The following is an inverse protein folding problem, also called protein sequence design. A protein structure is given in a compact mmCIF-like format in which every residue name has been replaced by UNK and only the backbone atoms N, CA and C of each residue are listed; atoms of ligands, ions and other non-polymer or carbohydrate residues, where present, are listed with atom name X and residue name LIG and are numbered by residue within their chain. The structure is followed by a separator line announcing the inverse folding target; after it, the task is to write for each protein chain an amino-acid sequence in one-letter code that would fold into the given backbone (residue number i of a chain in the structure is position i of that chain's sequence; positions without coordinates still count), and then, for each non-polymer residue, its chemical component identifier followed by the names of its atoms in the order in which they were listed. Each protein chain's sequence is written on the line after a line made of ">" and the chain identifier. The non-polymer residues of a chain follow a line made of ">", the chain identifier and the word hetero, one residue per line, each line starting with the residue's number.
data_IF_312206260896
#
_entry.id   IF_312206260896
#
_cell.length_a   1.000
_cell.length_b   1.000
_cell.length_c   1.000
_cell.angle_alpha   90.00
_cell.angle_beta   90.00
_cell.angle_gamma   90.00
#
_symmetry.space_group_name_H-M   'P 1'
#
loop_
_entity.id
_entity.type
_entity.pdbx_description
1 polymer ?
#
# COMPACT_ATOMS: atom_id res chain seq x y z
N UNK A 1 10.05 -21.47 29.74
CA UNK A 1 11.46 -21.29 28.89
C UNK A 1 12.38 -22.21 30.14
N UNK A 2 13.60 -22.55 29.82
CA UNK A 2 14.76 -23.26 30.99
C UNK A 2 15.27 -22.07 31.11
N UNK A 3 15.94 -21.87 32.08
CA UNK A 3 17.36 -20.86 32.01
C UNK A 3 18.53 -21.14 30.83
N UNK A 4 18.77 -22.12 30.31
CA UNK A 4 19.70 -22.28 29.31
C UNK A 4 19.12 -21.32 27.86
N UNK A 5 17.63 -21.95 27.90
CA UNK A 5 16.94 -21.17 26.46
C UNK A 5 17.12 -19.53 26.66
N UNK A 6 16.92 -19.08 28.12
CA UNK A 6 17.14 -17.21 28.31
C UNK A 6 18.87 -16.90 28.36
N UNK A 7 19.29 -17.52 28.19
CA UNK A 7 20.96 -17.19 28.23
C UNK A 7 21.30 -17.38 27.00
N UNK A 8 21.07 -18.91 26.09
CA UNK A 8 20.97 -18.17 24.66
C UNK A 8 20.56 -17.51 24.07
N UNK A 9 19.66 -16.67 24.41
CA UNK A 9 18.79 -15.57 23.70
C UNK A 9 19.64 -14.18 23.60
N UNK A 10 20.02 -14.04 25.70
CA UNK A 10 20.72 -13.41 25.81
C UNK A 10 22.32 -12.81 24.54
N UNK A 11 22.91 -14.10 24.40
CA UNK A 11 23.56 -14.19 23.18
C UNK A 11 23.33 -14.37 21.55
N UNK A 12 22.25 -14.18 20.47
CA UNK A 12 21.42 -14.32 19.86
C UNK A 12 22.49 -12.98 19.23
N UNK A 13 21.97 -13.00 18.61
CA UNK A 13 22.33 -11.64 16.68
C UNK A 13 21.43 -11.13 16.60
N UNK A 14 21.10 -10.16 15.88
CA UNK A 14 19.99 -9.22 15.87
C UNK A 14 19.45 -9.45 14.18
N UNK A 15 17.77 -8.92 14.04
CA UNK A 15 17.99 -8.35 12.52
C UNK A 15 17.82 -6.96 12.63
N UNK A 16 18.54 -6.44 11.49
CA UNK A 16 18.06 -4.75 11.14
C UNK A 16 17.42 -4.96 9.84
N UNK A 17 16.42 -4.63 9.93
CA UNK A 17 15.34 -3.95 8.76
C UNK A 17 16.29 -2.84 8.24
N UNK A 18 16.97 -2.94 6.64
CA UNK A 18 17.78 -1.16 6.75
C UNK A 18 17.33 -0.92 5.03
N UNK A 19 16.27 0.06 5.15
CA UNK A 19 15.88 0.80 4.46
C UNK A 19 16.97 1.51 3.20
N UNK A 20 17.05 1.32 2.32
CA UNK A 20 17.76 1.89 1.02
C UNK A 20 17.22 2.91 0.18
N UNK A 21 17.98 3.70 -0.57
CA UNK A 21 17.74 4.54 -1.34
C UNK A 21 16.62 4.54 -2.51
N UNK A 22 16.11 4.93 -2.98
CA UNK A 22 15.11 4.67 -4.03
C UNK A 22 15.02 5.32 -5.28
N UNK A 23 16.24 6.24 -5.86
CA UNK A 23 16.91 6.89 -6.94
C UNK A 23 18.00 7.79 -6.18
N UNK A 24 18.09 8.39 -5.55
CA UNK A 24 19.46 9.43 -4.83
C UNK A 24 19.69 8.64 -3.56
N UNK A 25 21.14 8.47 -3.68
CA UNK A 25 22.34 7.43 -3.13
C UNK A 25 21.92 8.38 -1.28
N UNK A 26 22.21 9.65 -1.43
CA UNK A 26 21.89 10.94 -0.10
C UNK A 26 20.77 10.01 0.35
N UNK A 27 19.69 9.50 -0.05
CA UNK A 27 18.18 9.52 0.51
C UNK A 27 18.56 8.32 1.70
N UNK A 28 20.10 7.69 1.88
CA UNK A 28 20.22 7.00 2.97
C UNK A 28 20.41 7.46 4.14
N UNK A 29 20.16 6.68 5.35
CA UNK A 29 20.28 7.42 6.88
C UNK A 29 21.76 6.98 7.20
N UNK A 30 22.52 7.88 7.77
CA UNK A 30 23.72 7.38 8.36
C UNK A 30 23.40 6.83 9.52
N UNK A 31 22.22 6.35 10.31
CA UNK A 31 22.42 4.78 11.14
C UNK A 31 22.37 3.76 9.96
N UNK A 32 21.61 3.32 9.00
CA UNK A 32 21.74 2.64 8.16
C UNK A 32 22.88 2.37 7.54
N UNK A 33 23.74 3.90 7.50
CA UNK A 33 25.63 3.00 6.36
C UNK A 33 26.37 2.59 7.84
N UNK A 34 25.86 3.31 8.93
CA UNK A 34 26.90 2.70 10.22
C UNK A 34 26.61 1.24 10.49
N UNK A 35 24.82 0.85 10.56
CA UNK A 35 24.63 -0.56 10.49
C UNK A 35 25.40 -1.60 9.66
N UNK A 36 25.06 -1.32 8.42
CA UNK A 36 25.81 -1.74 6.92
C UNK A 36 27.05 -2.46 7.80
N UNK A 37 28.59 -1.42 7.93
CA UNK A 37 29.70 -1.52 8.36
C UNK A 37 29.61 -2.29 9.73
N UNK A 38 28.41 -2.58 10.52
CA UNK A 38 28.87 -2.99 11.74
C UNK A 38 28.68 -4.60 12.15
N UNK A 39 27.31 -4.83 11.21
CA UNK A 39 26.60 -6.27 11.01
C UNK A 39 27.73 -7.14 10.38
N UNK A 40 27.54 -8.57 10.69
CA UNK A 40 28.30 -9.47 10.24
C UNK A 40 27.68 -10.51 9.01
N UNK A 41 26.44 -9.84 8.67
CA UNK A 41 25.84 -10.10 7.31
C UNK A 41 25.04 -9.14 6.44
N UNK A 42 25.15 -9.29 5.11
CA UNK A 42 24.38 -8.67 4.85
C UNK A 42 23.43 -9.40 3.80
N UNK A 43 22.36 -9.29 4.19
CA UNK A 43 21.03 -10.12 3.40
C UNK A 43 20.46 -9.48 2.42
N UNK A 44 20.55 -9.49 0.87
CA UNK A 44 20.26 -8.77 -0.09
C UNK A 44 19.53 -9.46 -1.23
N UNK A 45 18.47 -8.39 -1.48
CA UNK A 45 17.65 -9.20 -2.55
C UNK A 45 18.01 -9.53 -3.29
N UNK A 46 19.11 -7.98 -4.46
CA UNK A 46 19.84 -8.69 -5.50
C UNK A 46 21.15 -8.19 -4.86
N UNK A 47 21.75 -9.44 -5.13
CA UNK A 47 23.58 -8.71 -4.35
C UNK A 47 24.00 -8.24 -5.43
N UNK A 48 24.04 -8.49 -6.94
CA UNK A 48 24.75 -7.39 -7.76
C UNK A 48 24.27 -5.88 -8.14
N UNK A 49 23.21 -5.60 -7.60
CA UNK A 49 22.35 -4.23 -7.60
C UNK A 49 22.94 -3.74 -5.93
N UNK A 50 22.89 -4.10 -5.19
CA UNK A 50 23.27 -3.53 -3.65
C UNK A 50 24.71 -3.70 -3.84
N UNK A 51 25.84 -4.38 -4.61
CA UNK A 51 27.54 -3.85 -4.56
C UNK A 51 27.50 -2.64 -4.99
N UNK A 52 26.77 -2.08 -5.81
CA UNK A 52 27.04 -0.79 -6.64
C UNK A 52 26.84 -0.03 -4.93
N UNK A 53 25.80 0.09 -4.08
CA UNK A 53 25.65 0.77 -3.26
C UNK A 53 26.70 1.00 -1.99
N UNK A 54 27.06 -0.63 -1.89
CA UNK A 54 27.99 -0.82 -0.90
C UNK A 54 29.29 -0.39 -1.06
N UNK A 55 29.93 -0.53 -2.28
CA UNK A 55 30.87 0.15 -3.02
C UNK A 55 31.13 1.60 -3.41
N UNK A 56 29.78 2.52 -3.29
CA UNK A 56 30.08 3.61 -3.04
C UNK A 56 30.21 4.24 -1.77
N UNK A 57 29.26 3.51 -0.21
CA UNK A 57 29.96 3.99 0.57
C UNK A 57 30.76 2.80 1.56
N UNK A 58 31.79 2.68 0.72
CA UNK A 58 33.18 1.57 1.21
C UNK A 58 32.74 0.57 2.20
N UNK A 59 31.29 0.07 2.41
CA UNK A 59 30.96 -1.05 3.00
C UNK A 59 31.58 -2.08 2.70
N UNK A 60 32.38 -3.37 3.44
CA UNK A 60 33.21 -4.20 3.45
C UNK A 60 32.61 -5.69 3.83
N UNK A 61 31.25 -5.30 4.32
CA UNK A 61 29.98 -6.41 4.45
C UNK A 61 30.22 -7.43 3.90
N UNK A 62 30.29 -8.81 4.25
CA UNK A 62 30.24 -9.70 3.23
C UNK A 62 28.59 -10.34 3.15
N UNK A 63 27.92 -10.30 1.68
CA UNK A 63 26.57 -10.61 1.02
C UNK A 63 26.34 -11.91 1.06
N UNK A 64 24.99 -12.65 1.28
CA UNK A 64 23.98 -12.88 0.34
C UNK A 64 22.91 -12.77 0.27
N UNK A 65 22.35 -13.74 -0.49
CA UNK A 65 21.58 -13.36 -1.39
C UNK A 65 19.99 -13.80 -0.59
N UNK A 66 19.58 -13.16 -0.51
CA UNK A 66 17.81 -12.88 0.01
C UNK A 66 16.82 -12.43 -1.24
N UNK A 67 16.07 -13.67 -1.57
CA UNK A 67 15.07 -13.06 -2.53
C UNK A 67 13.69 -13.77 -2.70
N UNK A 68 13.02 -13.06 -3.33
CA UNK A 68 11.39 -13.97 -3.27
C UNK A 68 11.23 -15.64 -3.45
N UNK A 69 12.11 -16.21 -4.48
CA UNK A 69 12.17 -17.67 -4.89
C UNK A 69 13.05 -18.08 -3.78
N UNK A 70 13.83 -17.55 -3.02
CA UNK A 70 14.63 -18.53 -1.44
C UNK A 70 14.00 -18.22 -0.31
N UNK A 71 13.13 -17.26 -0.17
CA UNK A 71 12.88 -16.21 1.05
C UNK A 71 12.56 -17.48 2.45
N UNK A 72 11.64 -19.07 2.13
CA UNK A 72 11.54 -19.65 3.08
C UNK A 72 13.05 -20.53 3.72
N UNK A 73 13.56 -21.12 2.80
CA UNK A 73 14.56 -22.33 3.24
C UNK A 73 15.91 -20.75 3.78
N UNK A 74 16.07 -19.36 2.87
CA UNK A 74 16.81 -18.82 3.29
C UNK A 74 16.59 -17.80 4.60
N UNK A 75 15.40 -17.74 4.96
CA UNK A 75 15.29 -17.33 6.04
C UNK A 75 15.89 -18.48 7.19
N UNK A 76 15.22 -19.75 7.03
CA UNK A 76 16.00 -20.42 8.25
C UNK A 76 16.88 -20.61 8.03
N UNK A 77 17.99 -20.57 7.54
CA UNK A 77 19.43 -20.53 7.61
C UNK A 77 19.78 -19.08 7.94
N UNK A 78 19.37 -18.07 7.86
CA UNK A 78 19.67 -16.90 8.53
C UNK A 78 19.58 -16.69 9.76
N UNK A 79 18.33 -17.57 10.40
CA UNK A 79 17.57 -17.61 11.94
C UNK A 79 18.34 -18.25 12.63
N UNK A 80 18.97 -19.38 11.94
CA UNK A 80 19.99 -20.09 12.63
C UNK A 80 21.40 -19.34 12.84
N UNK A 81 22.10 -18.57 12.13
CA UNK A 81 23.09 -17.63 11.77
C UNK A 81 22.81 -17.07 13.00
N UNK A 82 21.81 -15.84 13.37
CA UNK A 82 21.67 -15.08 14.67
C UNK A 82 20.99 -16.02 15.44
N UNK A 83 20.79 -17.28 15.95
CA UNK A 83 20.97 -18.38 17.06
C UNK A 83 22.64 -18.69 17.61
N UNK A 84 23.71 -18.13 16.40
CA UNK A 84 25.12 -18.71 16.82
C UNK A 84 25.38 -16.82 16.93
N UNK A 85 24.94 -15.74 17.31
CA UNK A 85 25.33 -14.56 17.60
C UNK A 85 25.44 -13.45 16.42
N UNK A 86 25.29 -14.03 15.33
CA UNK A 86 25.94 -13.13 13.89
C UNK A 86 24.30 -12.34 13.70
N UNK A 87 25.22 -11.16 13.89
CA UNK A 87 24.05 -9.99 13.25
C UNK A 87 23.75 -9.62 11.55
N UNK A 88 22.47 -9.25 11.95
CA UNK A 88 22.25 -9.77 10.42
C UNK A 88 21.65 -8.22 9.58
N UNK A 89 21.88 -7.47 8.43
CA UNK A 89 20.94 -6.29 7.87
C UNK A 89 20.42 -7.20 6.71
N UNK A 90 19.24 -6.61 6.70
CA UNK A 90 18.36 -7.12 5.11
C UNK A 90 18.18 -5.93 4.76
N UNK A 91 18.33 -5.97 3.13
CA UNK A 91 18.27 -5.04 2.06
C UNK A 91 17.05 -5.33 1.13
N UNK A 92 16.58 -4.28 0.33
CA UNK A 92 16.17 -4.57 -0.57
C UNK A 92 16.73 -3.70 -2.03
N UNK A 93 16.26 -4.02 -2.81
CA UNK A 93 17.19 -3.30 -4.35
C UNK A 93 16.49 -1.65 -4.11
N UNK A 94 15.82 -1.02 -3.56
CA UNK A 94 15.18 -0.04 -3.47
C UNK A 94 14.33 0.24 -2.01
N UNK A 95 14.30 0.81 -1.18
CA UNK A 95 13.26 1.46 -0.45
C UNK A 95 13.15 0.72 0.80
N UNK A 96 11.89 0.56 1.65
CA UNK A 96 11.84 -0.43 2.95
C UNK A 96 11.65 -2.00 2.86
N UNK A 97 12.77 -2.49 3.38
CA UNK A 97 12.84 -4.26 2.96
C UNK A 97 11.31 -4.23 3.49
N UNK A 98 10.52 -5.67 3.05
CA UNK A 98 9.27 -6.58 2.94
C UNK A 98 8.25 -5.74 2.88
N UNK A 99 8.07 -4.19 1.85
CA UNK A 99 7.38 -3.28 1.43
C UNK A 99 7.15 -3.66 -0.04
N UNK A 100 6.65 -4.43 -0.28
CA UNK A 100 6.48 -4.96 -1.99
C UNK A 100 7.83 -5.40 -2.12
N UNK A 101 8.71 -6.31 -1.45
CA UNK A 101 9.84 -6.57 -1.77
C UNK A 101 10.12 -7.84 -0.97
N UNK A 102 11.13 -8.82 -0.71
CA UNK A 102 11.19 -9.83 0.09
C UNK A 102 11.38 -9.16 1.36
N UNK A 103 11.03 -9.88 2.79
CA UNK A 103 11.55 -9.57 4.29
C UNK A 103 10.48 -10.12 5.36
N UNK A 104 9.16 -10.50 4.46
CA UNK A 104 8.19 -10.59 5.72
C UNK A 104 8.05 -11.77 5.89
N UNK A 105 8.73 -12.61 5.30
CA UNK A 105 8.80 -14.33 5.81
C UNK A 105 10.19 -14.59 6.52
N UNK A 106 11.04 -13.70 6.84
CA UNK A 106 12.68 -13.72 7.57
C UNK A 106 11.93 -13.02 8.72
N UNK A 107 11.20 -11.85 8.94
CA UNK A 107 10.89 -11.27 10.18
C UNK A 107 9.74 -12.61 10.83
N UNK A 108 8.82 -12.98 10.26
CA UNK A 108 8.06 -13.99 11.02
C UNK A 108 8.84 -14.53 11.41
N UNK A 109 9.69 -15.43 10.74
CA UNK A 109 10.50 -16.43 11.44
C UNK A 109 11.46 -16.14 12.45
N UNK A 110 12.06 -14.91 12.24
CA UNK A 110 12.62 -14.41 13.68
C UNK A 110 11.72 -14.09 14.83
N UNK A 111 10.70 -13.69 14.80
CA UNK A 111 9.43 -13.58 15.62
C UNK A 111 9.03 -14.52 16.58
N UNK A 112 8.98 -15.93 15.54
CA UNK A 112 8.85 -17.13 15.97
C UNK A 112 10.11 -17.99 16.80
N UNK A 113 11.27 -17.32 16.29
CA UNK A 113 12.02 -18.37 17.19
C UNK A 113 13.03 -17.47 18.22
N UNK A 114 12.57 -16.17 18.01
CA UNK A 114 12.60 -14.99 19.58
C UNK A 114 13.88 -14.39 18.81
N UNK A 115 14.35 -14.28 17.96
CA UNK A 115 15.13 -13.60 17.42
C UNK A 115 14.91 -11.81 17.56
N UNK A 116 15.72 -10.86 18.24
CA UNK A 116 15.56 -9.59 17.85
C UNK A 116 15.32 -9.10 16.68
N UNK A 117 14.55 -8.17 16.56
CA UNK A 117 14.24 -7.51 15.42
C UNK A 117 14.37 -5.90 15.29
N UNK A 118 14.86 -5.02 14.65
CA UNK A 118 14.13 -4.04 14.67
C UNK A 118 14.44 -3.17 13.00
N UNK A 119 13.72 -2.30 12.93
CA UNK A 119 13.42 -1.74 11.48
C UNK A 119 14.15 -0.24 11.51
N UNK A 120 15.44 -0.10 11.03
CA UNK A 120 15.80 0.96 10.63
C UNK A 120 14.72 2.36 9.15
N UNK A 121 14.14 3.16 9.94
CA UNK A 121 13.49 4.42 9.45
C UNK A 121 14.25 4.86 7.99
N UNK A 122 13.82 4.57 7.23
CA UNK A 122 14.18 5.35 5.60
C UNK A 122 13.47 5.37 4.73
N UNK A 123 13.70 5.00 3.62
CA UNK A 123 12.76 5.94 2.31
C UNK A 123 11.90 5.09 1.88
N UNK A 124 10.74 5.58 1.01
CA UNK A 124 9.60 4.51 1.00
C UNK A 124 8.77 5.40 -0.25
N UNK A 125 8.42 4.55 -0.95
CA UNK A 125 8.32 5.54 -1.90
C UNK A 125 6.97 5.51 -2.38
N UNK A 126 6.20 5.04 -1.67
CA UNK A 126 4.56 5.19 -1.22
C UNK A 126 4.48 6.39 -0.61
N UNK A 127 4.63 6.60 0.48
CA UNK A 127 5.02 7.39 1.70
C UNK A 127 6.00 9.37 0.90
N UNK A 128 6.06 9.19 0.12
CA UNK A 128 7.31 10.41 -0.32
C UNK A 128 6.03 10.98 -1.83
N UNK A 129 6.13 9.58 -2.40
CA UNK A 129 4.46 9.80 -3.54
C UNK A 129 3.13 10.91 -2.58
N UNK A 130 3.34 10.29 -1.79
CA UNK A 130 1.84 10.59 -0.99
C UNK A 130 1.61 12.12 -0.11
N UNK A 131 3.19 12.65 0.32
CA UNK A 131 3.21 13.65 0.85
C UNK A 131 3.75 14.70 0.12
N UNK A 132 4.23 14.44 -1.19
CA UNK A 132 4.06 15.50 -2.57
C UNK A 132 2.66 15.73 -3.55
N UNK A 133 1.46 14.48 -3.19
CA UNK A 133 0.47 14.28 -3.92
C UNK A 133 -0.53 15.30 -4.05
N UNK A 134 -0.50 16.22 -3.19
CA UNK A 134 -1.62 17.02 -2.21
C UNK A 134 -2.84 16.11 -2.24
N UNK A 135 -2.63 14.66 -1.98
CA UNK A 135 -4.38 14.24 -1.51
C UNK A 135 -4.04 14.29 -0.28
N UNK A 136 -5.49 13.84 0.38
CA UNK A 136 -5.45 13.81 2.03
C UNK A 136 -4.54 12.57 2.70
N UNK A 137 -3.43 13.28 3.12
CA UNK A 137 -2.70 12.05 4.23
C UNK A 137 -3.10 11.44 5.37
N UNK A 138 -4.22 11.76 5.88
CA UNK A 138 -4.50 11.22 7.05
C UNK A 138 -5.09 9.92 7.22
N UNK A 139 -5.88 9.46 6.17
CA UNK A 139 -5.90 8.06 6.35
C UNK A 139 -5.89 7.28 4.81
N UNK A 140 -5.00 6.42 4.09
CA UNK A 140 -4.73 5.76 2.80
C UNK A 140 -4.85 4.39 2.92
N UNK A 141 -5.15 3.91 1.70
CA UNK A 141 -4.73 2.08 1.35
C UNK A 141 -2.63 2.36 0.78
N UNK A 142 -2.67 1.01 0.58
CA UNK A 142 -1.62 0.84 -0.25
C UNK A 142 -1.64 -0.61 -0.85
N UNK A 143 -2.24 -0.81 -2.26
CA UNK A 143 -1.80 -2.26 -3.37
C UNK A 143 -1.17 -2.34 -3.44
N UNK A 144 0.13 -1.85 -3.13
CA UNK A 144 1.09 -2.06 -4.06
C UNK A 144 1.29 -2.25 -5.54
N UNK A 145 2.06 -3.13 -6.66
CA UNK A 145 1.40 -3.34 -7.69
C UNK A 145 -0.17 -4.40 -7.49
N UNK A 146 -0.95 -4.15 -8.72
CA UNK A 146 -1.86 -4.88 -8.66
C UNK A 146 -1.52 -5.84 -9.19
N UNK A 147 -2.09 -7.46 -8.80
CA UNK A 147 -1.41 -8.54 -9.30
C UNK A 147 -1.98 -9.06 -11.00
N UNK A 148 -1.25 -9.72 -11.26
CA UNK A 148 -1.57 -10.50 -12.75
C UNK A 148 -2.69 -11.48 -12.68
N UNK A 149 -2.70 -11.88 -11.73
CA UNK A 149 -4.10 -12.88 -11.76
C UNK A 149 -5.40 -12.62 -11.68
N UNK A 150 -6.18 -12.61 -12.73
CA UNK A 150 -6.99 -11.56 -13.21
C UNK A 150 -8.33 -11.81 -12.28
N UNK A 151 -8.79 -12.67 -11.39
CA UNK A 151 -9.54 -13.10 -10.28
C UNK A 151 -9.36 -12.20 -8.95
N UNK A 152 -8.50 -12.33 -8.72
CA UNK A 152 -7.43 -11.62 -7.54
C UNK A 152 -7.63 -10.11 -8.33
N UNK A 153 -6.79 -9.43 -9.42
CA UNK A 153 -7.20 -8.39 -9.84
C UNK A 153 -8.56 -7.92 -9.74
N UNK A 154 -9.62 -8.48 -10.34
CA UNK A 154 -10.82 -7.89 -10.20
C UNK A 154 -11.58 -7.97 -8.80
N UNK A 155 -11.02 -8.89 -7.94
CA UNK A 155 -11.85 -8.49 -6.73
C UNK A 155 -11.36 -7.10 -5.70
N UNK A 156 -9.77 -6.98 -6.37
CA UNK A 156 -9.34 -5.91 -5.17
C UNK A 156 -10.02 -4.58 -6.28
N UNK A 157 -10.42 -4.66 -7.54
CA UNK A 157 -10.67 -3.60 -8.05
C UNK A 157 -12.32 -3.11 -7.58
N UNK A 158 -12.87 -4.33 -7.32
CA UNK A 158 -14.49 -3.63 -6.86
C UNK A 158 -13.88 -3.37 -5.78
N UNK A 159 -13.63 -3.90 -4.46
CA UNK A 159 -13.22 -3.02 -3.46
C UNK A 159 -12.97 -1.85 -3.53
N UNK A 160 -12.01 -1.50 -4.53
CA UNK A 160 -11.35 0.22 -4.47
C UNK A 160 -12.87 1.05 -4.85
N UNK A 161 -14.07 1.03 -5.75
CA UNK A 161 -14.98 1.38 -6.11
C UNK A 161 -15.84 2.29 -4.66
N UNK A 162 -15.49 1.72 -3.62
CA UNK A 162 -16.30 2.63 -2.76
C UNK A 162 -15.13 3.16 -1.58
N UNK A 163 -14.67 2.65 -1.85
CA UNK A 163 -12.72 3.03 -0.87
C UNK A 163 -12.96 4.89 -0.61
N UNK A 164 -13.26 5.08 0.44
CA UNK A 164 -12.69 6.44 0.85
C UNK A 164 -11.42 7.18 1.24
N UNK A 165 -10.62 6.04 1.68
CA UNK A 165 -9.05 7.02 1.89
C UNK A 165 -8.63 6.98 0.27
N UNK A 166 -7.40 7.86 -0.07
CA UNK A 166 -6.16 7.90 -0.74
C UNK A 166 -5.90 6.00 -0.92
N UNK A 167 -5.97 6.27 -2.30
CA UNK A 167 -5.42 4.93 -2.84
C UNK A 167 -3.99 4.82 -3.37
N UNK A 168 -2.81 4.19 -3.06
CA UNK A 168 -1.90 4.25 -3.68
C UNK A 168 -1.58 3.05 -4.35
N UNK A 169 -0.92 3.24 -5.62
CA UNK A 169 -0.08 2.31 -6.38
C UNK A 169 1.14 2.19 -6.95
N UNK A 170 1.53 1.02 -7.06
CA UNK A 170 2.70 1.00 -7.97
C UNK A 170 2.75 0.53 -9.33
N UNK A 171 3.06 0.95 -9.71
CA UNK A 171 3.36 0.58 -11.66
C UNK A 171 4.39 0.87 -12.30
N UNK A 172 4.67 -0.27 -13.24
CA UNK A 172 6.02 -0.37 -14.08
C UNK A 172 5.54 0.28 -15.47
N UNK A 173 6.31 0.77 -16.42
CA UNK A 173 5.73 1.90 -17.23
C UNK A 173 5.25 1.00 -18.33
N UNK A 174 5.77 0.14 -18.56
CA UNK A 174 5.02 -0.88 -19.50
C UNK A 174 3.64 -1.18 -19.34
N UNK A 175 3.60 -1.02 -18.18
CA UNK A 175 1.78 -1.76 -17.48
C UNK A 175 0.79 -0.75 -17.00
N UNK A 176 1.84 0.94 -17.66
CA UNK A 176 0.88 1.90 -16.80
C UNK A 176 -0.20 2.62 -17.61
N UNK A 177 -0.82 2.35 -18.75
CA UNK A 177 -1.54 2.96 -19.49
C UNK A 177 -2.49 1.99 -19.79
N UNK A 178 -2.37 0.20 -19.57
CA UNK A 178 -3.70 -0.34 -19.13
C UNK A 178 -4.00 -0.59 -17.86
N UNK A 179 -3.31 0.02 -17.20
CA UNK A 179 -3.53 -0.34 -15.57
C UNK A 179 -4.17 1.04 -15.28
N UNK A 180 -3.99 2.52 -16.45
CA UNK A 180 -5.22 3.91 -15.91
C UNK A 180 -6.34 3.45 -16.92
N UNK A 181 -6.30 2.63 -18.25
CA UNK A 181 -7.72 2.39 -18.45
C UNK A 181 -8.76 1.70 -17.68
N UNK A 182 -8.25 0.67 -16.79
CA UNK A 182 -9.04 -0.53 -16.29
C UNK A 182 -9.42 0.01 -14.84
N UNK A 183 -8.41 1.31 -14.40
CA UNK A 183 -8.36 2.09 -13.28
C UNK A 183 -9.89 3.27 -13.69
N UNK A 184 -9.73 4.02 -14.78
CA UNK A 184 -11.09 4.90 -15.15
C UNK A 184 -12.29 4.15 -15.75
N UNK A 185 -12.32 2.78 -16.25
CA UNK A 185 -13.09 2.32 -16.15
C UNK A 185 -13.94 1.79 -15.05
N UNK A 186 -13.09 1.59 -14.22
CA UNK A 186 -13.64 0.65 -12.32
C UNK A 186 -14.07 2.26 -11.61
N UNK A 187 -13.35 3.53 -11.41
CA UNK A 187 -13.23 4.47 -10.83
C UNK A 187 -14.18 5.29 -10.91
N UNK A 188 -14.34 5.44 -12.33
CA UNK A 188 -14.92 6.85 -12.88
C UNK A 188 -13.33 7.60 -13.63
N UNK A 189 -13.33 8.02 -14.99
CA UNK A 189 -13.00 9.03 -15.94
C UNK A 189 -12.14 10.15 -15.27
N UNK A 190 -13.27 11.03 -14.28
CA UNK A 190 -13.15 12.02 -13.85
C UNK A 190 -12.63 12.11 -12.16
N UNK A 191 -11.89 10.35 -11.94
CA UNK A 191 -11.86 10.53 -10.75
C UNK A 191 -9.86 11.03 -10.56
N UNK A 192 -9.83 11.96 -9.97
CA UNK A 192 -8.91 12.67 -9.50
C UNK A 192 -7.18 11.71 -8.80
N UNK A 193 -6.06 12.11 -9.47
CA UNK A 193 -4.54 11.18 -9.03
C UNK A 193 -3.76 12.27 -9.74
N UNK A 194 -2.85 12.19 -8.27
CA UNK A 194 -1.62 12.29 -8.87
C UNK A 194 -0.38 11.26 -9.21
N UNK A 195 -0.24 11.37 -10.57
CA UNK A 195 0.93 10.08 -10.60
C UNK A 195 2.61 11.19 -10.65
N UNK A 196 3.19 10.07 -9.83
CA UNK A 196 4.58 10.09 -9.27
C UNK A 196 5.68 9.73 -10.18
N UNK A 197 6.59 10.29 -10.84
CA UNK A 197 7.38 9.25 -11.96
C UNK A 197 8.55 10.35 -10.90
N UNK A 198 9.65 8.62 -10.65
CA UNK A 198 11.14 9.07 -10.91
C UNK A 198 11.37 9.71 -9.58
N UNK A 199 10.70 9.23 -8.67
CA UNK A 199 10.82 10.20 -7.58
C UNK A 199 12.41 9.73 -6.97
N UNK A 200 12.77 10.93 -6.38
CA UNK A 200 14.27 11.79 -5.94
C UNK A 200 15.55 11.06 -7.22
N UNK A 201 14.72 10.64 -8.07
CA UNK A 201 15.95 10.89 -9.61
C UNK A 201 15.83 12.29 -10.12
N UNK A 202 16.80 12.42 -10.90
CA UNK A 202 16.67 13.73 -11.94
C UNK A 202 15.86 14.30 -13.13
N UNK A 203 15.21 13.31 -13.16
CA UNK A 203 13.62 14.00 -13.69
C UNK A 203 12.46 13.10 -13.10
N UNK A 204 12.42 13.84 -11.39
CA UNK A 204 11.09 13.73 -10.75
C UNK A 204 10.17 14.76 -11.50
N UNK A 205 8.75 13.53 -11.35
CA UNK A 205 7.77 14.95 -12.03
C UNK A 205 6.66 14.25 -10.90
N UNK A 206 5.32 15.33 -10.15
CA UNK A 206 4.77 14.96 -9.80
C UNK A 206 3.38 15.72 -10.34
N UNK A 207 2.45 15.14 -11.09
CA UNK A 207 1.21 16.12 -11.60
C UNK A 207 -0.25 15.21 -11.27
N UNK A 208 -0.82 16.14 -10.38
CA UNK A 208 -2.49 16.75 -10.56
C UNK A 208 -3.13 16.26 -12.09
N UNK A 209 -4.14 15.35 -11.88
CA UNK A 209 -4.54 15.09 -13.23
C UNK A 209 -5.73 13.96 -12.77
N UNK A 210 -6.77 13.57 -14.15
CA UNK A 210 -7.79 12.70 -13.89
C UNK A 210 -7.29 11.33 -14.71
N UNK A 211 -8.24 10.19 -14.69
CA UNK A 211 -7.91 9.04 -15.69
C UNK A 211 -8.25 9.74 -16.75
N UNK A 212 -8.68 10.32 -17.36
CA UNK A 212 -9.28 10.80 -18.65
C UNK A 212 -7.81 11.54 -19.18
N UNK A 213 -7.46 13.08 -18.27
CA UNK A 213 -6.34 13.61 -18.91
C UNK A 213 -4.83 12.71 -18.93
N UNK A 214 -4.88 11.93 -18.32
CA UNK A 214 -3.98 10.52 -18.12
C UNK A 214 -3.88 10.11 -19.06
N UNK A 215 -4.40 9.28 -19.68
CA UNK A 215 -4.18 8.85 -20.35
C UNK A 215 -4.41 9.80 -22.37
N UNK A 216 -4.99 10.73 -22.37
CA UNK A 216 -4.34 11.96 -23.40
C UNK A 216 -3.36 12.04 -23.44
N UNK A 217 -2.66 12.01 -22.44
CA UNK A 217 -1.35 12.09 -21.78
C UNK A 217 -0.04 11.12 -22.24
N UNK A 218 -0.48 10.24 -22.37
CA UNK A 218 -0.21 8.99 -22.77
C UNK A 218 -0.48 8.43 -23.90
N UNK A 219 -1.16 8.76 -24.52
CA UNK A 219 -1.58 8.66 -25.99
C UNK A 219 0.06 9.10 -26.88
N UNK A 220 0.75 10.51 -26.94
CA UNK A 220 1.68 11.26 -27.44
C UNK A 220 2.79 10.28 -26.71
N UNK A 221 2.95 10.18 -25.57
CA UNK A 221 4.24 9.70 -24.95
C UNK A 221 4.48 8.97 -24.31
N UNK A 222 5.61 7.91 -23.97
CA UNK A 222 5.54 6.88 -23.62
C UNK A 222 5.80 6.87 -22.48
N UNK A 223 5.33 6.11 -21.99
CA UNK A 223 5.92 5.78 -19.76
C UNK A 223 7.64 5.44 -20.00
N UNK A 224 7.91 6.36 -18.76
CA UNK A 224 9.61 5.21 -19.10
C UNK A 224 9.64 5.85 -17.39
N UNK A 225 10.60 5.09 -16.70
CA UNK A 225 10.89 4.75 -15.56
C UNK A 225 9.79 4.54 -14.75
N UNK A 226 9.90 4.25 -13.11
CA UNK A 226 8.88 4.22 -12.33
C UNK A 226 7.88 5.12 -11.69
N UNK A 227 6.80 4.98 -11.52
CA UNK A 227 5.46 5.05 -11.36
C UNK A 227 4.95 4.64 -9.85
N UNK A 228 4.58 6.08 -9.08
CA UNK A 228 3.30 6.24 -7.94
C UNK A 228 2.27 6.42 -8.57
N UNK A 229 1.26 5.58 -8.63
CA UNK A 229 -0.25 6.43 -8.80
C UNK A 229 -1.10 6.86 -7.31
N UNK A 230 -1.14 7.90 -6.75
CA UNK A 230 -1.75 8.62 -5.78
C UNK A 230 -3.37 9.18 -6.21
N UNK A 231 -4.31 7.55 -6.02
CA UNK A 231 -5.63 8.42 -6.40
C UNK A 231 -6.09 8.69 -5.27
N UNK A 232 -7.35 10.16 -5.52
CA UNK A 232 -8.67 10.12 -4.35
C UNK A 232 -9.32 9.34 -4.27
N UNK A 233 -9.42 9.24 -2.78
CA UNK A 233 -10.82 8.52 -2.33
C UNK A 233 -12.02 8.76 -2.99
N UNK A 234 -13.11 8.11 -2.74
CA UNK A 234 -14.77 8.49 -3.38
C UNK A 234 -15.02 9.21 -2.37
N UNK A 235 -15.52 10.47 -2.48
CA UNK A 235 -16.08 11.31 -1.43
C UNK A 235 -17.24 10.38 -0.64
N UNK A 236 -17.56 10.85 0.76
CA UNK A 236 -18.45 10.86 1.38
C UNK A 236 -19.83 10.67 1.30
N UNK A 237 -20.08 12.11 0.64
CA UNK A 237 -21.23 12.72 0.30
C UNK A 237 -21.81 12.03 -0.74
N UNK A 238 -20.72 11.84 -2.25
CA UNK A 238 -21.37 10.61 -3.20
C UNK A 238 -22.48 9.87 -2.66
N UNK A 239 -21.18 8.72 -1.82
CA UNK A 239 -21.35 7.35 -1.18
C UNK A 239 -23.07 7.76 -0.45
N UNK A 240 -23.08 8.69 0.11
CA UNK A 240 -24.40 8.74 0.60
C UNK A 240 -25.50 9.39 -0.18
N UNK A 241 -25.45 9.90 -1.35
CA UNK A 241 -26.25 10.17 -2.24
C UNK A 241 -26.34 9.34 -3.49
N UNK A 242 -25.72 8.40 -3.75
CA UNK A 242 -26.10 7.30 -4.22
C UNK A 242 -27.10 6.36 -3.39
N UNK A 243 -26.39 5.98 -2.34
CA UNK A 243 -27.45 5.32 -1.29
C UNK A 243 -28.61 5.69 -1.45
N UNK A 244 -29.32 7.17 -1.63
CA UNK A 244 -30.36 7.92 -1.03
C UNK A 244 -30.99 7.87 -2.87
N UNK A 245 -30.28 7.63 -3.52
CA UNK A 245 -30.32 7.92 -4.99
C UNK A 245 -31.65 5.94 -5.49
N UNK A 246 -30.38 5.16 -4.77
CA UNK A 246 -31.12 3.79 -5.03
C UNK A 246 -32.53 3.14 -4.15
N UNK A 247 -32.79 4.51 -3.23
CA UNK A 247 -34.41 4.08 -3.30
C UNK A 247 -35.15 4.66 -3.89
N UNK A 248 -34.69 5.92 -5.07
CA UNK A 248 -35.58 6.46 -6.02
C UNK A 248 -36.47 5.74 -6.29
N UNK A 249 -35.35 3.87 -6.91
CA UNK A 249 -36.15 2.91 -7.88
C UNK A 249 -37.75 2.29 -7.13
N UNK A 250 -37.95 2.80 -6.08
CA UNK A 250 -38.95 2.19 -5.27
C UNK A 250 -39.89 3.64 -4.74
N UNK A 251 -41.44 3.15 -4.47
CA UNK A 251 -41.92 4.01 -4.02
C UNK A 251 -42.14 4.47 -2.83
N UNK A 252 -42.18 6.05 -2.24
CA UNK A 252 -42.68 5.87 -0.73
C UNK A 252 -43.10 5.17 0.12
N UNK A 253 -44.27 4.38 -0.59
CA UNK A 253 -45.17 3.45 0.19
C UNK A 253 -44.87 2.19 0.27
N UNK A 254 -43.94 1.84 -1.20
CA UNK A 254 -43.49 0.09 -0.93
C UNK A 254 -41.86 0.39 0.45
N UNK A 255 -41.25 1.03 0.60
CA UNK A 255 -40.24 1.86 1.21
C UNK A 255 -40.37 1.48 2.41
N UNK A 256 -42.24 2.60 2.52
CA UNK A 256 -42.56 2.58 4.48
C UNK A 256 -43.01 0.92 4.71
N UNK A 257 -43.61 0.16 3.30
CA UNK A 257 -44.18 -1.21 3.85
C UNK A 257 -43.14 -2.37 4.16
N UNK A 258 -42.20 -1.54 3.52
CA UNK A 258 -40.82 -2.50 3.59
C UNK A 258 -40.20 -2.74 5.62
N UNK A 259 -40.14 -1.89 6.29
CA UNK A 259 -39.93 -1.52 7.48
C UNK A 259 -41.02 -1.97 8.23
N UNK A 260 -42.52 -1.85 7.76
CA UNK A 260 -43.46 -2.82 8.62
C UNK A 260 -43.43 -3.95 9.02
N UNK A 261 -43.29 -4.66 7.22
CA UNK A 261 -43.15 -5.94 7.64
C UNK A 261 -42.07 -6.65 7.77
N UNK A 262 -40.84 -5.77 8.40
CA UNK A 262 -39.78 -5.99 9.36
C UNK A 262 -40.05 -5.83 10.66
N UNK A 263 -41.44 -5.55 10.74
CA UNK A 263 -41.50 -4.97 12.53
C UNK A 263 -41.98 -4.22 13.01
N UNK A 264 -41.75 -2.47 12.26
CA UNK A 264 -41.37 -1.27 12.40
C UNK A 264 -43.05 -1.26 12.70
N UNK A 265 -43.70 0.12 13.47
CA UNK A 265 -44.68 0.37 13.61
C UNK A 265 -44.60 1.41 12.52
N UNK A 266 -45.92 2.08 12.25
CA UNK A 266 -46.14 3.11 10.77
C UNK A 266 -45.15 4.10 10.70
N UNK A 267 -45.29 4.89 12.32
CA UNK A 267 -44.65 5.89 12.76
C UNK A 267 -42.99 5.84 12.62
N UNK A 268 -42.27 4.76 12.64
CA UNK A 268 -40.98 4.66 12.85
C UNK A 268 -40.36 3.94 11.74
N UNK A 269 -41.48 3.07 10.80
CA UNK A 269 -40.96 2.92 9.07
C UNK A 269 -40.39 4.07 8.14
N UNK A 270 -41.84 5.53 8.63
CA UNK A 270 -41.76 6.42 7.74
C UNK A 270 -40.31 7.44 8.42
N UNK A 271 -40.05 7.01 9.91
CA UNK A 271 -38.74 8.05 9.82
C UNK A 271 -37.36 6.69 9.61
N UNK A 272 -37.35 5.46 9.32
CA UNK A 272 -36.19 4.61 8.55
C UNK A 272 -36.75 5.10 6.89
N UNK A 273 -37.68 5.24 6.29
CA UNK A 273 -37.19 5.43 4.83
C UNK A 273 -36.78 6.83 4.51
N UNK A 274 -37.40 8.01 5.52
CA UNK A 274 -37.09 9.44 5.47
C UNK A 274 -35.49 9.40 5.40
N UNK A 275 -34.77 8.31 6.80
CA UNK A 275 -33.37 8.87 6.72
C UNK A 275 -33.00 8.20 5.60
N UNK A 276 -33.19 7.00 5.30
CA UNK A 276 -32.31 6.31 4.04
C UNK A 276 -32.44 7.02 2.53
N UNK A 277 -33.76 7.84 2.57
CA UNK A 277 -34.04 8.42 1.77
C UNK A 277 -33.21 10.25 1.29
N UNK A 278 -32.88 10.69 2.29
CA UNK A 278 -32.23 11.52 3.21
C UNK A 278 -33.30 12.66 2.90
N UNK A 279 -34.27 12.78 2.85
CA UNK A 279 -35.78 13.53 3.17
C UNK A 279 -36.35 13.25 4.71
N UNK A 280 -37.10 14.67 4.55
CA UNK A 280 -38.33 14.84 5.94
C UNK A 280 -38.84 13.52 6.28
N UNK A 281 -39.32 13.45 7.25
CA UNK A 281 -40.54 12.53 7.73
C UNK A 281 -41.49 12.96 7.19
N UNK A 282 -41.84 14.54 7.02
CA UNK A 282 -42.93 15.38 6.65
C UNK A 282 -43.37 15.35 5.23
N UNK A 283 -42.18 15.08 4.32
CA UNK A 283 -41.88 15.00 2.83
C UNK A 283 -43.02 13.41 2.60
N UNK A 284 -42.51 12.75 3.43
CA UNK A 284 -42.55 10.96 3.57
C UNK A 284 -44.17 11.10 3.60
N UNK A 285 -45.29 11.26 4.64
CA UNK A 285 -46.20 11.64 5.05
C UNK A 285 -47.30 12.40 4.10
N UNK A 286 -46.43 13.31 3.46
CA UNK A 286 -47.31 13.89 2.46
C UNK A 286 -47.45 13.27 1.01
N UNK A 287 -46.27 12.86 1.10
CA UNK A 287 -46.32 11.67 -0.46
C UNK A 287 -47.26 10.41 -0.26
N UNK A 288 -47.37 10.15 1.07
CA UNK A 288 -48.17 8.60 1.15
C UNK A 288 -49.89 8.86 1.04
N UNK A 289 -50.58 10.75 1.20
CA UNK A 289 -51.49 11.30 1.07
C UNK A 289 -51.81 11.44 -0.54
N UNK A 290 -50.96 11.19 -1.17
CA UNK A 290 -51.47 11.34 -2.63
C UNK A 290 -51.67 10.41 -3.08
#
# INVERSE_FOLDING_TARGET
>A
MSDEDTEKIEKAGKLYLCATPIGNLRDITIRVLDTLKEVDLIAAEDTRHSIKLLNHYEIKTPMTSYHEFNKVDKARYLVNKMREGTNVALITDAGTPGISDPGEELVRQCQEAGIELTSLPGPAACVTALTISGRSTRRFTFEAFLPMDKKERKEILCELINEIRTIIIYEAPHRLVRTLEELRDTLGEERALTICKELTKRHETAFLTTFKEALIFYETKDPRGEYVLVIEGKSRSVLEKEKQDAWESMSVEEHVNLYVEKGNDKKEAMRLAAKDRGISKRDVYQMLML
#
